data_IF_829513872762
#
_entry.id   IF_829513872762
#
_cell.length_a   1.000
_cell.length_b   1.000
_cell.length_c   1.000
_cell.angle_alpha   90.00
_cell.angle_beta   90.00
_cell.angle_gamma   90.00
#
_symmetry.space_group_name_H-M   'P 1'
#
loop_
_entity.id
_entity.type
_entity.pdbx_description
1 polymer ?
#
# COMPACT_ATOMS: atom_id res chain seq x y z
N UNK A 1 5.29 -22.75 -1.54
CA UNK A 1 4.24 -21.80 -2.18
C UNK A 1 2.70 -21.75 -1.96
N UNK A 2 2.79 -20.87 -1.16
CA UNK A 2 1.78 -20.34 -0.27
C UNK A 2 0.17 -20.62 -2.24
N UNK A 3 -1.30 -20.16 -1.78
CA UNK A 3 -2.40 -19.95 -2.61
C UNK A 3 -1.95 -18.41 -2.77
N UNK A 4 -1.23 -17.58 -1.99
CA UNK A 4 -1.19 -16.44 -1.86
C UNK A 4 -0.03 -15.73 -2.61
N UNK A 5 1.18 -16.44 -2.76
CA UNK A 5 2.63 -16.11 -3.85
C UNK A 5 1.65 -16.45 -5.33
N UNK A 6 0.88 -17.27 -5.62
CA UNK A 6 0.34 -18.23 -6.63
C UNK A 6 -0.29 -16.55 -7.38
N UNK A 7 -1.10 -16.22 -6.52
CA UNK A 7 -2.29 -15.25 -6.95
C UNK A 7 -1.19 -14.36 -7.17
N UNK A 8 0.08 -13.82 -6.20
CA UNK A 8 0.58 -12.43 -6.29
C UNK A 8 1.12 -12.35 -7.67
N UNK A 9 1.40 -13.66 -8.00
CA UNK A 9 2.48 -13.85 -9.32
C UNK A 9 1.32 -13.52 -10.32
N UNK A 10 0.51 -14.41 -10.30
CA UNK A 10 -0.31 -14.02 -11.50
C UNK A 10 -0.74 -13.00 -11.56
N UNK A 11 -1.54 -12.14 -10.38
CA UNK A 11 -2.46 -10.59 -10.92
C UNK A 11 -0.71 -9.90 -10.97
N UNK A 12 0.17 -9.95 -10.64
CA UNK A 12 1.60 -9.29 -11.01
C UNK A 12 1.94 -9.42 -12.72
N UNK A 13 1.80 -10.79 -13.20
CA UNK A 13 2.08 -11.01 -14.52
C UNK A 13 0.93 -10.58 -15.85
N UNK A 14 -0.59 -10.56 -15.18
CA UNK A 14 -1.55 -10.20 -15.37
C UNK A 14 -1.75 -8.74 -15.81
N UNK A 15 -0.99 -7.77 -15.09
CA UNK A 15 -0.86 -6.34 -14.82
C UNK A 15 -0.04 -5.74 -15.50
N UNK A 16 1.98 -6.70 -15.52
CA UNK A 16 2.50 -6.41 -15.87
C UNK A 16 2.98 -6.61 -17.66
N UNK A 17 1.92 -7.65 -17.86
CA UNK A 17 1.61 -8.28 -19.47
C UNK A 17 0.51 -7.33 -20.32
N UNK A 18 0.10 -6.86 -19.65
CA UNK A 18 -1.30 -5.72 -20.45
C UNK A 18 -0.47 -4.72 -20.76
N UNK A 19 0.14 -4.33 -19.56
CA UNK A 19 1.43 -2.79 -20.42
C UNK A 19 2.67 -3.11 -21.56
N UNK A 20 2.02 -4.13 -22.39
CA UNK A 20 2.78 -4.49 -23.61
C UNK A 20 1.66 -5.15 -24.69
N UNK A 21 0.72 -5.28 -24.65
CA UNK A 21 -0.26 -5.35 -25.56
C UNK A 21 -1.25 -4.24 -25.58
N UNK A 22 -1.32 -4.63 -27.40
CA UNK A 22 -2.35 -3.87 -27.89
C UNK A 22 -3.86 -3.83 -27.32
N UNK A 23 -4.36 -2.32 -27.85
CA UNK A 23 -5.74 -2.18 -27.02
C UNK A 23 -7.02 -2.89 -27.61
N UNK A 24 -6.78 -4.04 -28.05
CA UNK A 24 -8.12 -4.49 -28.78
C UNK A 24 -8.71 -6.24 -27.64
N UNK A 25 -8.00 -6.66 -27.25
CA UNK A 25 -8.25 -8.01 -26.34
C UNK A 25 -7.99 -7.40 -24.58
N UNK A 26 -9.33 -6.07 -24.15
CA UNK A 26 -9.53 -6.43 -23.17
C UNK A 26 -10.48 -7.23 -22.08
N UNK A 27 -10.36 -8.71 -22.19
CA UNK A 27 -10.71 -9.35 -21.59
C UNK A 27 -10.65 -8.87 -19.77
N UNK A 28 -11.90 -8.11 -19.25
CA UNK A 28 -11.67 -7.67 -17.90
C UNK A 28 -11.78 -8.64 -17.09
N UNK A 29 -10.54 -8.36 -16.24
CA UNK A 29 -10.55 -9.57 -15.04
C UNK A 29 -11.91 -9.62 -14.37
N UNK A 30 -12.13 -10.89 -14.32
CA UNK A 30 -13.39 -10.62 -12.95
C UNK A 30 -13.69 -9.68 -11.97
N UNK A 31 -14.48 -8.89 -12.78
CA UNK A 31 -14.69 -7.69 -11.29
C UNK A 31 -15.16 -8.13 -10.37
N UNK A 32 -14.03 -7.62 -9.24
CA UNK A 32 -14.35 -8.11 -7.77
C UNK A 32 -16.09 -7.47 -7.32
N UNK A 33 -16.28 -8.25 -6.15
CA UNK A 33 -17.36 -7.56 -6.06
C UNK A 33 -17.05 -6.05 -5.12
N UNK A 34 -18.25 -4.96 -5.53
CA UNK A 34 -18.66 -4.05 -5.03
C UNK A 34 -18.51 -4.29 -3.18
N UNK A 35 -17.25 -3.46 -3.04
CA UNK A 35 -17.03 -3.42 -1.30
C UNK A 35 -17.68 -2.07 -0.79
N UNK A 36 -18.95 -1.99 0.31
CA UNK A 36 -19.38 -1.23 0.73
C UNK A 36 -20.17 -0.64 -0.19
N UNK A 37 -20.56 -0.77 -1.22
CA UNK A 37 -20.88 -0.28 -2.70
C UNK A 37 -20.31 0.85 -3.67
N UNK A 38 -18.89 0.84 -3.17
CA UNK A 38 -17.23 1.39 -4.02
C UNK A 38 -16.45 0.35 -4.71
N UNK A 39 -16.03 0.30 -5.77
CA UNK A 39 -15.46 -0.61 -6.73
C UNK A 39 -13.86 -0.75 -6.00
N UNK A 40 -13.25 -2.02 -5.71
CA UNK A 40 -12.03 -2.13 -5.16
C UNK A 40 -11.06 -1.52 -5.53
N UNK A 41 -10.63 -0.52 -6.40
CA UNK A 41 -9.72 -0.04 -6.39
C UNK A 41 -9.75 1.46 -5.65
N UNK A 42 -11.30 1.66 -5.71
CA UNK A 42 -11.58 2.74 -5.07
C UNK A 42 -11.24 2.91 -3.83
N UNK A 43 -11.47 1.88 -2.72
CA UNK A 43 -11.47 1.33 -1.78
C UNK A 43 -9.52 1.14 -1.26
N UNK A 44 -8.77 1.02 -2.81
CA UNK A 44 -7.85 0.75 -2.38
C UNK A 44 -6.83 2.02 -2.28
N UNK A 45 -7.30 2.51 -2.62
CA UNK A 45 -7.19 3.87 -2.79
C UNK A 45 -7.16 4.63 -1.42
N UNK A 46 -8.34 4.82 -0.86
CA UNK A 46 -9.23 4.95 0.75
C UNK A 46 -7.90 4.49 1.65
N UNK A 47 -7.47 3.28 1.38
CA UNK A 47 -6.83 2.46 2.94
C UNK A 47 -5.55 3.01 2.24
N UNK A 48 -5.02 3.14 1.24
CA UNK A 48 -3.44 4.19 1.20
C UNK A 48 -3.86 5.45 1.56
N UNK A 49 -4.80 6.31 1.87
CA UNK A 49 -4.54 7.64 1.84
C UNK A 49 -5.33 7.87 3.34
N UNK A 50 -5.52 6.55 3.88
CA UNK A 50 -5.90 6.90 5.45
C UNK A 50 -4.88 6.80 6.13
N UNK A 51 -3.44 6.47 5.86
CA UNK A 51 -2.08 7.01 6.68
C UNK A 51 -1.55 8.10 6.33
N UNK A 52 -2.56 8.99 5.65
CA UNK A 52 -2.05 10.59 6.24
C UNK A 52 -3.11 10.75 7.50
N UNK A 53 -4.09 10.38 8.15
CA UNK A 53 -4.35 10.56 9.37
C UNK A 53 -3.44 9.92 10.40
N UNK A 54 -2.63 9.53 9.89
CA UNK A 54 -1.52 8.86 10.97
C UNK A 54 -0.80 9.92 12.12
N UNK A 55 -1.01 11.01 12.29
CA UNK A 55 -0.69 12.49 12.90
C UNK A 55 -0.99 11.75 13.96
N UNK A 56 -2.10 11.44 14.26
CA UNK A 56 -2.62 11.21 15.70
C UNK A 56 -2.20 9.21 16.14
N UNK A 57 -3.09 8.92 17.30
CA UNK A 57 -2.93 7.52 17.73
C UNK A 57 -4.21 6.35 16.81
N UNK A 58 -5.13 7.62 17.12
CA UNK A 58 -6.31 6.82 16.48
C UNK A 58 -5.55 6.72 14.65
N UNK A 59 -5.43 7.41 13.81
CA UNK A 59 -4.88 7.33 12.80
C UNK A 59 -4.09 5.99 12.49
N UNK A 60 -3.41 5.83 13.39
CA UNK A 60 -2.46 4.61 12.95
C UNK A 60 -3.66 3.21 12.80
N UNK A 61 -4.59 3.40 13.56
CA UNK A 61 -5.69 2.14 14.01
C UNK A 61 -6.68 2.22 12.30
N UNK A 62 -6.57 3.40 11.83
CA UNK A 62 -7.49 3.64 10.39
C UNK A 62 -7.04 2.45 9.38
N UNK A 63 -5.55 2.65 9.09
CA UNK A 63 -5.35 1.88 7.60
C UNK A 63 -5.33 0.28 8.25
N UNK A 64 -5.38 -0.40 9.85
CA UNK A 64 -5.55 -1.81 9.68
C UNK A 64 -6.59 -2.30 10.01
N UNK A 65 -7.90 -1.08 10.20
CA UNK A 65 -9.08 -1.74 10.74
C UNK A 65 -9.75 -1.60 9.10
N UNK A 66 -9.46 -1.29 8.07
CA UNK A 66 -9.86 -0.74 6.65
C UNK A 66 -9.58 -2.36 6.13
N UNK A 67 -8.12 -2.32 6.60
CA UNK A 67 -7.88 -3.71 5.73
C UNK A 67 -8.32 -4.70 6.66
N UNK A 68 -8.26 -4.93 8.01
CA UNK A 68 -8.76 -6.55 8.64
C UNK A 68 -10.66 -6.77 8.10
N UNK A 69 -10.86 -5.36 8.37
CA UNK A 69 -12.65 -5.60 8.00
C UNK A 69 -13.10 -6.27 6.46
N UNK A 70 -11.81 -6.37 5.54
CA UNK A 70 -12.49 -6.82 4.15
C UNK A 70 -11.22 -7.67 3.66
N UNK A 71 -10.15 -7.77 4.05
CA UNK A 71 -8.66 -8.67 3.62
C UNK A 71 -9.52 -9.76 3.21
N UNK A 72 -10.70 -10.39 3.93
CA UNK A 72 -11.19 -12.19 3.56
C UNK A 72 -11.92 -12.31 2.39
N UNK A 73 -12.70 -10.78 1.78
CA UNK A 73 -13.33 -10.73 1.06
C UNK A 73 -12.93 -10.33 -0.22
N UNK A 74 -11.90 -9.82 -0.27
CA UNK A 74 -10.74 -9.35 -1.30
C UNK A 74 -9.64 -9.53 -1.64
N UNK A 75 -9.06 -10.30 -2.31
CA UNK A 75 -7.75 -10.51 -2.42
C UNK A 75 -6.81 -9.22 -2.89
N UNK A 76 -7.55 -8.71 -3.98
CA UNK A 76 -7.14 -6.77 -4.21
C UNK A 76 -6.27 -6.21 -2.72
N UNK A 77 -7.58 -6.10 -2.02
CA UNK A 77 -7.69 -5.37 -0.65
C UNK A 77 -6.37 -5.93 0.24
N UNK A 78 -6.26 -6.94 0.59
CA UNK A 78 -5.36 -7.60 0.82
C UNK A 78 -3.79 -7.39 0.78
N UNK A 79 -3.98 -7.63 -0.88
CA UNK A 79 -2.48 -7.02 -0.87
C UNK A 79 -1.83 -5.81 -0.96
N UNK A 80 -2.74 -5.09 -1.25
CA UNK A 80 -2.30 -3.17 -0.98
C UNK A 80 -2.25 -3.00 0.45
N UNK A 81 -3.46 -3.58 1.34
CA UNK A 81 -3.23 -3.80 3.05
C UNK A 81 -1.74 -4.33 3.60
N UNK A 82 -1.34 -5.52 3.02
CA UNK A 82 0.10 -6.12 3.13
C UNK A 82 1.49 -4.53 2.86
N UNK A 83 1.05 -4.09 1.64
CA UNK A 83 1.56 -2.93 1.25
C UNK A 83 1.60 -1.95 2.27
N UNK A 84 0.44 -1.51 2.44
CA UNK A 84 0.46 -0.45 3.08
C UNK A 84 1.20 -0.45 4.93
N UNK A 85 0.52 -1.88 5.17
CA UNK A 85 1.59 -2.34 7.06
C UNK A 85 2.68 -2.45 6.66
N UNK A 86 3.37 -2.97 5.38
CA UNK A 86 4.93 -2.99 5.31
C UNK A 86 5.16 -1.44 5.50
N UNK A 87 5.13 -0.51 4.74
CA UNK A 87 5.60 0.53 4.71
C UNK A 87 5.83 1.49 5.79
N UNK A 88 4.14 0.66 6.86
CA UNK A 88 3.92 1.71 7.81
C UNK A 88 5.15 1.05 9.03
N UNK A 89 5.22 -0.25 8.96
CA UNK A 89 6.18 -0.70 9.86
C UNK A 89 7.52 -0.47 9.68
N UNK A 90 8.00 0.12 8.15
CA UNK A 90 9.16 0.51 7.95
C UNK A 90 9.21 1.56 8.26
N UNK A 91 8.39 2.68 8.23
CA UNK A 91 8.60 4.08 8.93
C UNK A 91 8.66 4.21 10.37
N UNK A 92 8.08 3.52 10.81
CA UNK A 92 8.31 3.45 12.21
C UNK A 92 9.22 3.28 12.73
N UNK A 93 10.05 2.07 11.87
CA UNK A 93 11.74 1.69 12.08
C UNK A 93 12.26 2.88 12.19
N UNK A 94 12.51 3.24 11.07
CA UNK A 94 13.09 4.93 10.75
C UNK A 94 13.32 6.30 10.91
N UNK A 95 11.80 5.93 11.87
CA UNK A 95 11.52 7.37 12.32
C UNK A 95 12.31 7.07 13.60
N UNK A 96 12.55 5.69 14.38
CA UNK A 96 12.84 5.42 15.68
C UNK A 96 14.15 5.57 15.51
N UNK A 97 14.92 5.00 14.52
CA UNK A 97 16.41 5.43 14.13
C UNK A 97 17.15 6.63 14.04
N UNK A 98 15.79 6.99 12.92
CA UNK A 98 16.63 8.20 13.02
C UNK A 98 16.40 9.66 14.24
N UNK A 99 15.24 8.90 15.22
CA UNK A 99 15.35 9.49 16.21
C UNK A 99 16.35 9.23 17.47
N UNK A 100 17.39 7.99 17.37
CA UNK A 100 18.31 7.64 18.04
C UNK A 100 19.58 8.60 16.98
N UNK A 101 19.69 8.94 16.11
CA UNK A 101 20.50 9.87 15.03
C UNK A 101 20.88 11.13 15.66
N UNK A 102 19.40 11.67 16.47
CA UNK A 102 19.06 13.22 16.56
C UNK A 102 20.65 13.18 17.62
N UNK A 103 20.81 12.54 18.71
CA UNK A 103 21.63 12.31 19.52
C UNK A 103 23.07 12.66 19.19
N UNK A 104 23.12 12.46 17.56
CA UNK A 104 24.72 13.04 17.51
C UNK A 104 24.49 13.96 15.91
N UNK A 105 23.39 14.89 15.80
CA UNK A 105 22.65 15.77 14.99
C UNK A 105 21.99 14.95 13.78
N UNK A 106 22.74 13.98 13.42
CA UNK A 106 22.26 14.05 11.90
C UNK A 106 21.41 12.94 11.46
N UNK A 107 20.17 12.81 12.68
CA UNK A 107 18.90 12.76 13.03
C UNK A 107 17.94 13.74 12.13
N UNK A 108 18.40 15.08 12.62
CA UNK A 108 17.90 16.28 12.22
C UNK A 108 17.18 16.58 10.71
N UNK A 109 18.43 15.93 9.98
CA UNK A 109 18.60 16.02 8.94
C UNK A 109 17.50 15.21 7.96
N UNK A 110 17.81 13.75 8.60
CA UNK A 110 17.02 12.54 8.56
C UNK A 110 15.27 12.73 8.31
N UNK A 111 14.89 13.33 9.84
CA UNK A 111 13.67 13.47 10.14
C UNK A 111 12.92 14.20 8.78
N UNK A 112 13.36 15.39 8.64
CA UNK A 112 12.39 16.15 7.57
C UNK A 112 11.95 15.22 6.25
N UNK A 113 13.39 14.72 5.70
CA UNK A 113 13.55 13.29 4.29
C UNK A 113 12.09 12.36 4.60
N UNK A 114 12.09 11.73 5.74
CA UNK A 114 11.19 10.78 6.49
C UNK A 114 9.49 11.07 6.55
N UNK A 115 8.99 12.35 6.66
CA UNK A 115 7.73 13.33 6.59
C UNK A 115 7.46 13.36 5.50
N UNK A 116 8.52 13.66 4.73
CA UNK A 116 7.66 14.04 3.13
C UNK A 116 7.97 12.37 2.26
N UNK A 117 8.51 11.74 3.04
CA UNK A 117 8.22 10.41 2.38
C UNK A 117 6.82 9.68 3.39
N UNK A 118 6.21 10.39 4.04
CA UNK A 118 5.42 9.42 5.00
C UNK A 118 4.30 10.31 4.02
N UNK A 119 4.10 11.32 3.68
CA UNK A 119 3.03 12.13 2.76
C UNK A 119 2.89 12.01 1.68
N UNK A 120 4.23 11.72 1.02
CA UNK A 120 4.52 11.43 -0.68
C UNK A 120 3.89 9.95 -0.98
N UNK A 121 4.45 9.04 -0.64
CA UNK A 121 3.83 7.74 -0.99
C UNK A 121 3.12 7.09 -0.73
N UNK A 122 2.15 7.56 0.98
CA UNK A 122 0.54 7.00 0.59
C UNK A 122 -0.23 8.26 -0.52
N UNK A 123 -0.10 8.96 -0.83
CA UNK A 123 -0.73 9.72 -2.29
C UNK A 123 -0.20 9.42 -2.87
N UNK A 124 0.93 8.73 -3.72
CA UNK A 124 1.18 7.86 -5.02
C UNK A 124 0.85 6.62 -4.97
N UNK A 125 0.59 6.06 -3.56
CA UNK A 125 -0.06 4.65 -3.82
C UNK A 125 -1.61 4.61 -3.67
N UNK A 126 -2.03 5.90 -3.18
CA UNK A 126 -3.39 6.13 -3.48
C UNK A 126 -4.27 5.98 -5.08
N UNK A 127 -3.12 7.27 -5.67
CA UNK A 127 -3.62 7.01 -7.15
C UNK A 127 -3.85 6.10 -7.71
N UNK A 128 -2.17 5.35 -7.73
CA UNK A 128 -2.12 3.53 -8.28
C UNK A 128 -2.91 3.41 -8.13
N UNK A 129 -3.55 2.98 -7.12
CA UNK A 129 -4.51 1.92 -6.51
C UNK A 129 -5.74 2.58 -7.02
N UNK A 130 -6.09 3.36 -7.43
CA UNK A 130 -7.29 3.67 -8.27
C UNK A 130 -7.64 3.40 -9.29
N UNK A 131 -5.99 3.76 -10.08
CA UNK A 131 -5.21 3.27 -11.48
C UNK A 131 -5.36 1.64 -11.69
N UNK A 132 -5.63 0.91 -10.71
CA UNK A 132 -5.79 -0.51 -10.67
C UNK A 132 -4.14 -1.05 -10.81
N UNK A 133 -3.36 -0.34 -10.14
CA UNK A 133 -1.97 -0.40 -10.38
C UNK A 133 -1.15 -0.87 -9.06
N UNK A 134 -0.68 -1.75 -9.05
CA UNK A 134 -0.11 -2.56 -7.80
C UNK A 134 0.63 -1.70 -7.49
N UNK A 135 1.57 -0.84 -6.72
CA UNK A 135 2.80 -0.07 -6.41
C UNK A 135 3.07 -0.36 -4.96
N UNK A 136 4.19 -0.62 -5.06
CA UNK A 136 4.92 -1.41 -3.84
C UNK A 136 5.98 -0.15 -3.61
N UNK A 137 5.81 0.42 -2.31
CA UNK A 137 6.55 1.50 -2.02
C UNK A 137 8.02 1.02 -1.88
N UNK A 138 8.79 2.04 -2.32
CA UNK A 138 10.46 2.01 -2.50
C UNK A 138 11.27 2.32 -0.68
N UNK A 139 12.09 1.69 -0.54
CA UNK A 139 12.60 1.36 0.88
C UNK A 139 11.54 0.88 1.76
N UNK A 140 10.41 0.23 1.23
CA UNK A 140 10.04 -0.39 2.23
C UNK A 140 10.42 -1.92 2.89
N UNK A 141 10.14 -2.03 4.09
CA UNK A 141 10.96 -3.76 3.59
C UNK A 141 9.57 -4.88 4.25
N UNK A 142 9.51 -6.02 3.20
CA UNK A 142 8.71 -6.64 3.62
C UNK A 142 8.36 -7.81 4.75
N UNK A 143 7.61 -7.65 5.29
CA UNK A 143 7.45 -8.02 6.73
C UNK A 143 6.04 -9.19 6.45
N UNK A 144 4.94 -8.90 6.04
CA UNK A 144 4.02 -9.10 4.99
C UNK A 144 3.94 -10.06 3.88
N UNK A 145 3.86 -11.03 3.33
CA UNK A 145 3.46 -11.36 1.91
C UNK A 145 2.62 -11.65 1.67
#
# INVERSE_FOLDING_TARGET
MSADDIFDKKYLNEVNGNNTMSSKDTNPLPSEPDIFGMKPDTYCMLLHLSQLLGSTFVGFAVPIVLWALVKDRSPLVDLHGKIVLNWFISLLIYMFAAGLLCIVFVGFLILPVLVVLAVVFPIIGGIKANEGVIWKYPLSITFFK
#
